data_IF_058081640615
#
_entry.id   IF_058081640615
#
_cell.length_a   1.000
_cell.length_b   1.000
_cell.length_c   1.000
_cell.angle_alpha   90.00
_cell.angle_beta   90.00
_cell.angle_gamma   90.00
#
_symmetry.space_group_name_H-M   'P 1'
#
loop_
_entity.id
_entity.type
_entity.pdbx_description
1 polymer ?
#
# COMPACT_ATOMS: atom_id res chain seq x y z
N UNK A 1 24.20 -6.55 -0.09
CA UNK A 1 24.01 -5.21 -0.87
C UNK A 1 23.85 -4.44 1.20
N UNK A 2 24.08 -2.97 0.29
CA UNK A 2 24.82 -2.12 2.19
C UNK A 2 23.35 -1.85 2.27
N UNK A 3 23.07 -1.34 3.14
CA UNK A 3 21.59 -1.07 4.30
C UNK A 3 20.94 0.37 3.16
N UNK A 4 22.40 1.65 2.60
CA UNK A 4 21.81 2.31 1.85
C UNK A 4 21.38 2.45 0.55
N UNK A 5 21.91 1.08 -0.06
CA UNK A 5 21.70 0.96 -1.09
C UNK A 5 20.14 0.25 -1.40
N UNK A 6 19.96 -0.73 -0.20
CA UNK A 6 18.16 -0.79 -0.38
C UNK A 6 17.37 0.29 0.02
N UNK A 7 17.54 0.88 0.83
CA UNK A 7 17.24 2.41 0.86
C UNK A 7 16.52 3.06 -0.36
N UNK A 8 17.12 3.51 -1.23
CA UNK A 8 17.56 3.69 -2.44
C UNK A 8 16.62 3.00 -3.24
N UNK A 9 16.80 1.86 -3.38
CA UNK A 9 15.73 0.89 -4.31
C UNK A 9 14.08 1.20 -3.88
N UNK A 10 14.08 1.14 -2.34
CA UNK A 10 12.63 1.21 -1.74
C UNK A 10 11.76 2.22 -2.02
N UNK A 11 12.73 3.64 -1.98
CA UNK A 11 12.63 4.96 -2.90
C UNK A 11 12.10 5.66 -3.69
N UNK A 12 13.18 4.80 -4.79
CA UNK A 12 13.14 4.61 -6.18
C UNK A 12 11.61 3.61 -6.51
N UNK A 13 11.22 2.96 -5.59
CA UNK A 13 9.94 1.61 -6.54
C UNK A 13 9.08 2.70 -5.75
N UNK A 14 8.73 3.01 -4.62
CA UNK A 14 7.85 3.80 -3.84
C UNK A 14 7.44 5.37 -5.03
N UNK A 15 8.67 5.82 -5.82
CA UNK A 15 8.04 6.91 -6.44
C UNK A 15 7.63 6.82 -7.77
N UNK A 16 7.73 5.36 -8.34
CA UNK A 16 7.28 4.96 -9.66
C UNK A 16 5.76 4.70 -9.67
N UNK A 17 5.60 3.83 -8.11
CA UNK A 17 4.21 3.46 -8.14
C UNK A 17 3.37 4.97 -7.52
N UNK A 18 3.80 5.72 -6.81
CA UNK A 18 3.40 7.09 -7.09
C UNK A 18 2.75 7.87 -8.35
N UNK A 19 3.96 7.81 -9.10
CA UNK A 19 3.95 8.33 -10.33
C UNK A 19 2.63 8.13 -11.76
N UNK A 20 2.62 6.44 -11.52
CA UNK A 20 2.22 5.57 -12.21
C UNK A 20 0.56 5.33 -11.50
N UNK A 21 0.29 6.29 -10.73
CA UNK A 21 -1.16 6.34 -9.47
C UNK A 21 -1.68 4.52 -9.32
N UNK A 22 -0.45 3.81 -8.73
CA UNK A 22 -0.90 2.88 -8.32
C UNK A 22 -0.95 2.56 -7.03
N UNK A 23 -0.80 3.61 -5.99
CA UNK A 23 -1.16 3.71 -4.79
C UNK A 23 -2.23 4.18 -4.27
N UNK A 24 -2.85 4.09 -3.72
CA UNK A 24 -4.04 4.68 -3.15
C UNK A 24 -4.05 4.47 -1.22
N UNK A 25 -3.74 6.04 -0.98
CA UNK A 25 -3.57 5.83 0.25
C UNK A 25 -5.49 6.13 1.41
N UNK A 26 -5.41 4.67 2.07
CA UNK A 26 -6.57 5.22 3.16
C UNK A 26 -6.18 6.15 4.54
N UNK A 27 -7.35 6.49 4.81
CA UNK A 27 -7.17 7.59 5.89
C UNK A 27 -6.91 6.76 7.25
N UNK A 28 -7.60 5.36 7.31
CA UNK A 28 -7.69 4.35 8.58
C UNK A 28 -8.06 3.27 7.92
N UNK A 29 -8.00 1.66 8.70
CA UNK A 29 -7.98 0.48 8.10
C UNK A 29 -8.73 -0.20 9.27
N UNK A 30 -9.27 -0.22 10.14
CA UNK A 30 -9.78 -1.17 11.27
C UNK A 30 -10.96 -2.12 11.27
N UNK A 31 -10.74 -3.06 11.39
CA UNK A 31 -11.83 -4.50 11.60
C UNK A 31 -12.25 -4.80 12.89
N UNK A 32 -13.33 -4.46 13.05
CA UNK A 32 -14.02 -4.79 14.42
C UNK A 32 -13.74 -6.71 14.24
N UNK A 33 -13.65 -7.23 13.57
CA UNK A 33 -13.52 -8.64 13.46
C UNK A 33 -12.86 -9.32 12.01
N UNK A 34 -11.73 -10.58 12.25
CA UNK A 34 -10.89 -10.73 11.45
C UNK A 34 -12.27 -11.25 10.25
N UNK A 35 -12.83 -10.72 9.62
CA UNK A 35 -13.94 -11.05 8.49
C UNK A 35 -13.18 -10.35 6.75
N UNK A 36 -13.34 -11.45 6.41
CA UNK A 36 -12.75 -11.08 4.94
C UNK A 36 -13.80 -10.66 4.03
N UNK A 37 -15.01 -10.66 3.92
CA UNK A 37 -16.01 -10.39 3.80
C UNK A 37 -16.30 -8.59 3.63
N UNK A 38 -15.74 -7.60 4.75
CA UNK A 38 -15.57 -6.87 4.74
C UNK A 38 -14.64 -6.24 4.22
N UNK A 39 -13.30 -6.77 4.52
CA UNK A 39 -11.60 -6.07 3.45
C UNK A 39 -12.38 -6.31 1.97
N UNK A 40 -13.34 -7.31 1.14
CA UNK A 40 -13.28 -7.62 0.10
C UNK A 40 -14.30 -6.49 -0.17
N UNK A 41 -15.54 -6.12 0.84
CA UNK A 41 -15.87 -4.84 0.45
C UNK A 41 -15.45 -3.56 0.54
N UNK A 42 -14.51 -3.26 1.29
CA UNK A 42 -13.30 -2.27 1.28
C UNK A 42 -13.19 -2.43 -0.87
N UNK A 43 -12.37 -3.63 -0.81
CA UNK A 43 -11.37 -3.38 -2.26
C UNK A 43 -12.12 -3.27 -3.42
N UNK A 44 -13.49 -3.32 -3.15
CA UNK A 44 -14.34 -3.27 -4.61
C UNK A 44 -15.31 -1.35 -4.25
N UNK A 45 -14.95 -1.07 -3.22
CA UNK A 45 -15.05 0.46 -3.58
C UNK A 45 -14.58 1.29 -3.32
N UNK A 46 -13.17 0.72 -3.42
CA UNK A 46 -11.98 2.12 -4.23
C UNK A 46 -11.83 1.95 -5.70
#
# INVERSE_FOLDING_TARGET
MSKKMRNIALHGLMTLKVKDNEMCALQDLEFITPKTKEALAIIKNM
#
